data_IF_315913648995
#
_entry.id   IF_315913648995
#
_cell.length_a   1.000
_cell.length_b   1.000
_cell.length_c   1.000
_cell.angle_alpha   90.00
_cell.angle_beta   90.00
_cell.angle_gamma   90.00
#
_symmetry.space_group_name_H-M   'P 1'
#
loop_
_entity.id
_entity.type
_entity.pdbx_description
1 polymer ?
#
# COMPACT_ATOMS: atom_id res chain seq x y z
N UNK A 1 19.18 -1.26 4.02
CA UNK A 1 19.12 -0.10 3.61
C UNK A 1 17.46 -0.45 3.37
N UNK A 2 16.52 0.83 4.29
CA UNK A 2 15.23 0.95 4.44
C UNK A 2 14.28 1.05 2.86
N UNK A 3 13.12 0.42 2.85
CA UNK A 3 12.32 0.53 1.30
C UNK A 3 13.08 -0.33 0.23
N UNK A 4 14.22 -1.36 0.60
CA UNK A 4 14.97 -1.89 -0.77
C UNK A 4 13.69 -3.53 -1.01
N UNK A 5 13.03 -3.98 -0.06
CA UNK A 5 11.91 -4.90 -0.38
C UNK A 5 11.07 -4.35 -1.17
N UNK A 6 10.56 -2.72 -0.86
CA UNK A 6 9.44 -2.58 -1.79
C UNK A 6 9.81 -2.23 -3.01
N UNK A 7 11.14 -1.69 -3.40
CA UNK A 7 11.40 -1.34 -4.37
C UNK A 7 11.75 -2.62 -5.14
N UNK A 8 12.69 -3.58 -4.68
CA UNK A 8 12.46 -5.02 -5.97
C UNK A 8 11.15 -5.76 -6.20
N UNK A 9 9.97 -5.23 -5.49
CA UNK A 9 8.92 -5.79 -5.36
C UNK A 9 7.95 -4.64 -6.31
N UNK A 10 8.56 -3.44 -6.58
CA UNK A 10 7.95 -2.23 -8.13
C UNK A 10 8.54 -2.96 -9.26
N UNK A 11 9.93 -3.07 -9.21
CA UNK A 11 10.13 -3.61 -10.37
C UNK A 11 9.77 -4.96 -10.89
N UNK A 12 9.89 -5.75 -10.35
CA UNK A 12 9.02 -6.76 -10.53
C UNK A 12 7.83 -6.99 -10.74
N UNK A 13 6.92 -6.13 -10.67
CA UNK A 13 5.48 -5.60 -10.92
C UNK A 13 5.66 -4.70 -12.25
N UNK A 14 6.58 -3.82 -12.53
CA UNK A 14 6.57 -3.23 -13.64
C UNK A 14 6.92 -4.07 -14.59
N UNK A 15 8.29 -5.42 -14.48
CA UNK A 15 8.63 -5.97 -15.30
C UNK A 15 7.17 -7.09 -15.71
N UNK A 16 6.31 -7.58 -14.96
CA UNK A 16 5.71 -8.63 -15.14
C UNK A 16 4.10 -7.90 -16.59
N UNK A 17 3.99 -6.36 -16.19
CA UNK A 17 2.87 -5.43 -16.66
C UNK A 17 3.73 -4.62 -18.04
N UNK A 18 5.41 -5.14 -18.51
CA UNK A 18 5.95 -4.24 -19.37
C UNK A 18 5.10 -4.26 -20.50
N UNK A 19 4.28 -5.44 -20.80
CA UNK A 19 3.82 -5.34 -22.46
C UNK A 19 2.26 -4.75 -22.09
N UNK A 20 1.89 -4.51 -21.27
CA UNK A 20 0.53 -3.53 -20.60
C UNK A 20 0.14 -2.83 -22.13
N UNK A 21 -1.11 -2.67 -22.31
CA UNK A 21 -1.83 -2.16 -23.47
C UNK A 21 -1.48 -0.66 -23.07
N UNK A 22 -0.85 0.44 -24.04
CA UNK A 22 -0.57 1.67 -23.80
C UNK A 22 -2.05 1.99 -23.74
N UNK A 23 -2.84 1.95 -23.51
CA UNK A 23 -4.39 2.61 -22.65
C UNK A 23 -4.68 3.12 -21.17
N UNK A 24 -3.74 1.94 -20.55
CA UNK A 24 -3.34 2.41 -19.16
C UNK A 24 -2.13 2.65 -17.92
N UNK A 25 -2.33 3.42 -17.72
CA UNK A 25 -1.78 3.79 -16.67
C UNK A 25 -1.22 2.81 -15.28
N UNK A 26 0.07 2.35 -15.17
CA UNK A 26 0.38 1.26 -14.10
C UNK A 26 0.93 1.87 -13.30
N UNK A 27 1.41 2.05 -12.12
CA UNK A 27 2.45 2.54 -11.38
C UNK A 27 2.22 1.33 -9.49
N UNK A 28 3.10 0.61 -9.81
CA UNK A 28 3.17 -0.38 -8.75
C UNK A 28 3.26 0.45 -7.46
N UNK A 29 2.73 0.07 -6.32
CA UNK A 29 2.18 0.43 -4.63
C UNK A 29 2.89 -0.29 -4.40
N UNK A 30 4.37 -0.27 -3.71
CA UNK A 30 5.23 -1.52 -2.98
C UNK A 30 5.29 -0.77 -1.65
N UNK A 31 4.97 -1.30 -0.89
CA UNK A 31 4.95 -1.09 0.77
C UNK A 31 5.52 -2.60 1.50
N UNK A 32 6.76 -2.05 2.39
CA UNK A 32 7.51 -3.34 3.19
C UNK A 32 5.90 -3.34 4.25
N UNK A 33 6.26 -4.86 5.17
CA UNK A 33 5.42 -4.96 5.77
C UNK A 33 5.70 -3.93 7.41
N UNK A 34 7.06 -3.23 7.60
CA UNK A 34 6.72 -2.27 8.50
C UNK A 34 6.63 -0.96 8.31
N UNK A 35 6.06 -0.71 6.83
CA UNK A 35 5.35 0.39 6.49
C UNK A 35 6.59 1.32 5.65
N UNK A 36 7.74 1.05 5.32
CA UNK A 36 8.57 1.63 4.10
C UNK A 36 7.72 1.65 2.94
N UNK A 37 7.40 2.48 2.17
CA UNK A 37 6.74 2.61 1.10
C UNK A 37 8.18 2.62 0.26
N UNK A 38 8.27 1.91 -0.98
CA UNK A 38 9.00 2.10 -2.56
C UNK A 38 9.35 3.42 -3.20
N UNK A 39 9.91 3.65 -3.93
CA UNK A 39 10.09 5.26 -4.93
C UNK A 39 9.03 5.34 -5.55
N UNK A 40 8.44 4.12 -6.45
CA UNK A 40 7.04 4.41 -6.96
C UNK A 40 5.73 4.78 -6.55
N UNK A 41 5.72 4.34 -5.12
CA UNK A 41 4.55 4.47 -4.13
C UNK A 41 4.20 5.60 -3.61
N UNK A 42 5.64 6.37 -3.11
CA UNK A 42 6.14 7.19 -2.65
C UNK A 42 6.06 8.57 -4.09
N UNK A 43 6.16 8.29 -5.11
CA UNK A 43 5.96 9.69 -6.05
C UNK A 43 4.68 9.49 -6.37
N UNK A 44 3.89 8.64 -6.70
CA UNK A 44 2.43 8.28 -6.65
C UNK A 44 1.55 9.26 -5.74
N UNK A 45 1.67 8.72 -4.17
CA UNK A 45 1.42 9.14 -3.13
C UNK A 45 1.83 10.98 -3.30
N UNK A 46 2.82 11.39 -3.45
CA UNK A 46 3.01 12.85 -3.52
C UNK A 46 2.15 13.15 -4.88
N UNK A 47 2.02 12.81 -5.37
CA UNK A 47 1.33 13.39 -6.85
C UNK A 47 -0.24 13.52 -6.43
N UNK A 48 -0.66 12.02 -5.70
CA UNK A 48 -2.09 12.32 -5.51
C UNK A 48 -2.50 13.29 -4.34
N UNK A 49 -1.33 13.58 -3.42
CA UNK A 49 -1.79 14.39 -2.39
C UNK A 49 -1.67 15.95 -2.85
N UNK A 50 -1.08 16.20 -3.82
CA UNK A 50 -1.04 17.57 -3.93
C UNK A 50 -2.48 17.78 -4.47
N UNK A 51 -3.10 16.87 -5.80
CA UNK A 51 -4.29 17.01 -6.44
C UNK A 51 -5.18 16.58 -5.17
N UNK A 52 -5.43 15.99 -4.38
CA UNK A 52 -6.32 15.70 -3.22
C UNK A 52 -6.34 17.31 -2.41
N UNK A 53 -5.05 17.78 -2.02
CA UNK A 53 -5.09 19.45 -1.29
C UNK A 53 -5.91 20.02 -2.36
N UNK A 54 -5.17 20.44 -3.41
CA UNK A 54 -5.67 21.31 -4.31
C UNK A 54 -7.67 20.98 -5.05
N UNK A 55 -7.64 19.70 -4.99
CA UNK A 55 -9.85 19.52 -5.21
C UNK A 55 -10.25 20.21 -3.49
N UNK A 56 -9.64 19.69 -2.76
CA UNK A 56 -10.71 20.04 -1.69
C UNK A 56 -10.26 21.40 -0.98
N UNK A 57 -9.15 21.91 -1.56
CA UNK A 57 -8.88 23.14 -0.62
C UNK A 57 -8.75 23.22 0.80
N UNK A 58 -8.19 22.23 1.01
CA UNK A 58 -7.77 21.79 2.47
C UNK A 58 -6.38 21.33 2.37
N UNK A 59 -5.33 22.39 2.88
CA UNK A 59 -3.70 21.64 2.93
C UNK A 59 -3.73 19.89 3.94
N UNK A 60 -4.47 20.07 4.94
CA UNK A 60 -4.94 18.41 5.60
C UNK A 60 -5.22 17.19 4.84
N UNK A 61 -5.42 17.60 3.80
CA UNK A 61 -6.56 16.09 3.54
C UNK A 61 -4.96 15.31 2.45
N UNK A 62 -3.85 15.84 1.96
CA UNK A 62 -2.81 14.92 1.86
C UNK A 62 -2.70 14.07 2.93
N UNK A 63 -2.46 14.72 4.17
CA UNK A 63 -2.61 14.00 5.56
C UNK A 63 -3.19 12.80 5.86
N UNK A 64 -4.38 13.23 5.83
CA UNK A 64 -5.90 12.29 5.58
C UNK A 64 -5.60 11.39 4.48
N UNK A 65 -5.19 11.43 3.53
CA UNK A 65 -4.91 10.14 2.70
C UNK A 65 -3.54 9.27 3.27
N UNK A 66 -2.89 9.96 3.41
CA UNK A 66 -1.40 8.73 4.20
C UNK A 66 -2.27 8.67 5.27
N UNK A 67 -2.66 8.41 6.27
CA UNK A 67 -2.80 8.22 7.66
C UNK A 67 -4.27 6.78 6.77
N UNK A 68 -5.30 7.19 5.57
CA UNK A 68 -6.38 6.09 5.91
C UNK A 68 -5.69 5.22 4.61
N UNK A 69 -4.41 5.09 3.91
CA UNK A 69 -3.57 4.17 2.98
C UNK A 69 -2.73 3.12 4.42
N UNK A 70 -2.21 3.94 5.00
CA UNK A 70 -1.60 3.46 6.16
C UNK A 70 -2.31 2.49 7.22
N UNK A 71 -3.59 3.02 7.53
CA UNK A 71 -4.32 2.25 8.03
C UNK A 71 -4.81 0.72 7.55
N UNK A 72 -5.50 1.43 6.15
CA UNK A 72 -5.70 0.06 5.21
C UNK A 72 -4.28 -1.24 4.82
N UNK A 73 -3.37 -0.44 5.21
CA UNK A 73 -1.80 -1.61 4.84
C UNK A 73 -2.17 -1.83 6.28
N UNK A 74 -1.83 -1.63 7.09
CA UNK A 74 -1.69 -2.30 9.13
C UNK A 74 -2.64 -3.30 9.21
N UNK A 75 -4.16 -2.83 8.48
CA UNK A 75 -5.25 -3.91 8.29
C UNK A 75 -5.16 -5.00 7.58
N UNK A 76 -4.33 -5.20 6.61
CA UNK A 76 -3.71 -6.21 5.61
C UNK A 76 -3.01 -7.30 5.76
N UNK A 77 -2.28 -6.28 6.89
CA UNK A 77 -1.40 -7.08 7.65
C UNK A 77 -1.31 -7.72 8.50
N UNK A 78 -2.16 -6.95 9.61
CA UNK A 78 -3.38 -8.03 10.82
C UNK A 78 -3.68 -9.36 10.12
N UNK A 79 -4.94 -9.01 8.95
CA UNK A 79 -5.72 -9.95 8.39
C UNK A 79 -4.48 -11.29 7.98
N UNK A 80 -3.44 -10.58 7.65
CA UNK A 80 -2.45 -11.83 6.47
C UNK A 80 -2.18 -12.35 8.06
N UNK A 81 -1.49 -11.75 9.37
CA UNK A 81 -0.99 -13.03 10.28
C UNK A 81 -2.34 -13.81 11.05
N UNK A 82 -3.53 -13.11 10.87
CA UNK A 82 -4.74 -13.42 11.58
C UNK A 82 -4.67 -14.95 11.02
N UNK A 83 -5.05 -14.73 9.63
CA UNK A 83 -5.35 -16.06 8.95
C UNK A 83 -4.03 -17.06 8.72
N UNK A 84 -3.11 -16.75 9.03
CA UNK A 84 -1.95 -18.26 9.87
C UNK A 84 -2.08 -18.47 10.82
N UNK A 85 -2.87 -18.13 11.82
CA UNK A 85 -3.43 -18.53 13.14
C UNK A 85 -4.04 -20.05 13.54
N UNK A 86 -4.36 -20.82 13.77
CA UNK A 86 -5.46 -22.25 13.49
C UNK A 86 -6.74 -21.72 14.14
N UNK A 87 -7.44 -21.80 13.88
CA UNK A 87 -8.63 -21.73 14.28
C UNK A 87 -8.60 -22.59 15.57
N UNK A 88 -8.42 -22.59 17.08
CA UNK A 88 -8.51 -23.11 18.19
C UNK A 88 -10.10 -23.72 18.10
N UNK A 89 -10.30 -24.88 18.42
CA UNK A 89 -11.46 -25.21 18.41
C UNK A 89 -12.16 -24.21 19.25
N UNK A 90 -13.67 -23.88 19.34
CA UNK A 90 -14.92 -23.57 20.01
C UNK A 90 -14.19 -24.38 21.40
N UNK A 91 -14.36 -23.28 22.49
CA UNK A 91 -15.12 -23.92 23.82
C UNK A 91 -16.39 -24.57 23.78
N UNK A 92 -16.02 -25.93 23.81
CA UNK A 92 -17.54 -26.71 23.75
C UNK A 92 -17.38 -26.28 25.58
N UNK A 93 -18.34 -25.03 25.79
CA UNK A 93 -18.97 -25.06 27.14
C UNK A 93 -19.60 -26.29 27.44
N UNK A 94 -19.01 -26.93 28.74
CA UNK A 94 -19.53 -27.86 29.55
C UNK A 94 -20.76 -27.74 30.03
#
# INVERSE_FOLDING_TARGET
MVGAAASSAEQAKRRKYENMDSSFIFVPFGVETLGAWGPEARALFKELSKRVIESAGDPRAGSYLGQRISLAIQRGNAASILGTVPRCGGFEDV
#
